data_IF_922856072901
#
_entry.id   IF_922856072901
#
_cell.length_a   1.000
_cell.length_b   1.000
_cell.length_c   1.000
_cell.angle_alpha   90.00
_cell.angle_beta   90.00
_cell.angle_gamma   90.00
#
_symmetry.space_group_name_H-M   'P 1'
#
loop_
_entity.id
_entity.type
_entity.pdbx_description
1 polymer ?
#
# COMPACT_ATOMS: atom_id res chain seq x y z
N UNK A 1 -24.22 14.21 -30.58
CA UNK A 1 -23.10 14.85 -29.94
C UNK A 1 -22.76 14.89 -28.64
N UNK A 2 -22.34 13.92 -28.15
CA UNK A 2 -22.31 14.06 -26.41
C UNK A 2 -21.47 14.53 -26.06
N UNK A 3 -21.95 15.56 -25.11
CA UNK A 3 -20.83 16.62 -24.71
C UNK A 3 -20.09 15.90 -23.09
N UNK A 4 -19.09 15.35 -23.09
CA UNK A 4 -18.47 14.20 -22.49
C UNK A 4 -18.52 15.25 -21.35
N UNK A 5 -19.03 14.68 -20.26
CA UNK A 5 -19.14 15.13 -18.44
C UNK A 5 -17.42 15.11 -17.79
N UNK A 6 -17.01 16.63 -17.73
CA UNK A 6 -15.80 16.44 -16.92
C UNK A 6 -15.53 15.37 -16.03
N UNK A 7 -14.19 14.89 -16.57
CA UNK A 7 -13.34 13.60 -15.75
C UNK A 7 -12.10 14.64 -15.18
N UNK A 8 -11.91 13.69 -13.89
CA UNK A 8 -10.82 13.71 -12.98
C UNK A 8 -9.63 13.69 -14.12
N UNK A 9 -8.69 14.48 -14.62
CA UNK A 9 -7.32 14.72 -14.35
C UNK A 9 -6.26 14.01 -13.78
N UNK A 10 -5.83 12.66 -13.92
CA UNK A 10 -5.16 12.08 -13.49
C UNK A 10 -3.69 12.15 -13.24
N UNK A 11 -3.14 13.01 -14.76
CA UNK A 11 -2.00 13.73 -14.59
C UNK A 11 -0.89 14.29 -13.57
N UNK A 12 -1.94 15.07 -12.76
CA UNK A 12 -1.05 15.38 -11.42
C UNK A 12 -0.71 14.54 -10.68
N UNK A 13 -0.70 13.37 -10.32
CA UNK A 13 0.03 11.61 -9.84
C UNK A 13 0.72 11.32 -10.72
N UNK A 14 0.42 10.91 -12.05
CA UNK A 14 1.63 10.61 -12.74
C UNK A 14 1.48 10.85 -13.94
N UNK A 15 2.14 11.28 -14.94
CA UNK A 15 1.97 11.89 -16.17
C UNK A 15 1.56 10.85 -17.64
N UNK A 16 1.61 9.53 -16.78
CA UNK A 16 1.77 8.35 -18.07
C UNK A 16 2.22 6.99 -16.79
N UNK A 17 1.45 5.68 -17.37
CA UNK A 17 2.35 4.35 -17.16
C UNK A 17 3.41 4.52 -16.88
N UNK A 18 4.27 5.14 -17.93
CA UNK A 18 5.47 5.01 -18.82
C UNK A 18 6.55 5.81 -17.82
N UNK A 19 5.69 7.13 -17.10
CA UNK A 19 6.52 8.10 -16.21
C UNK A 19 7.48 7.31 -15.42
N UNK A 20 8.79 7.48 -15.19
CA UNK A 20 9.65 6.59 -14.06
C UNK A 20 9.29 7.22 -12.51
N UNK A 21 8.45 8.24 -11.91
CA UNK A 21 7.38 8.26 -10.97
C UNK A 21 5.95 7.04 -11.00
N UNK A 22 5.66 6.75 -11.80
CA UNK A 22 4.81 5.50 -11.51
C UNK A 22 5.81 4.23 -11.58
N UNK A 23 6.49 3.77 -12.31
CA UNK A 23 7.54 2.58 -12.55
C UNK A 23 8.13 2.51 -11.19
N UNK A 24 8.54 3.56 -10.87
CA UNK A 24 9.28 3.58 -9.28
C UNK A 24 8.57 3.57 -8.27
N UNK A 25 7.13 3.67 -8.30
CA UNK A 25 6.58 3.44 -6.82
C UNK A 25 5.89 1.98 -7.00
N UNK A 26 5.84 1.36 -8.59
CA UNK A 26 5.30 -0.13 -8.40
C UNK A 26 6.42 -0.66 -8.15
N UNK A 27 7.74 -0.47 -8.44
CA UNK A 27 8.81 -1.16 -7.86
C UNK A 27 8.60 -1.04 -6.07
N UNK A 28 8.79 0.24 -5.82
CA UNK A 28 8.46 0.64 -4.22
C UNK A 28 7.55 -0.51 -3.82
N UNK A 29 6.11 -0.35 -4.24
CA UNK A 29 5.07 -1.11 -3.99
C UNK A 29 5.65 -3.00 -3.54
N UNK A 30 6.19 -3.03 -5.07
CA UNK A 30 6.70 -4.78 -4.02
C UNK A 30 7.98 -4.92 -2.62
N UNK A 31 8.56 -3.69 -3.04
CA UNK A 31 9.87 -3.85 -1.85
C UNK A 31 8.89 -3.95 -0.44
N UNK A 32 7.75 -2.79 -0.41
CA UNK A 32 7.12 -2.30 0.98
C UNK A 32 6.48 -3.69 1.37
N UNK A 33 5.76 -4.30 0.33
CA UNK A 33 4.90 -5.71 0.83
C UNK A 33 6.05 -6.68 1.17
N UNK A 34 6.99 -6.63 0.32
CA UNK A 34 8.64 -7.65 0.97
C UNK A 34 8.39 -7.60 2.30
N UNK A 35 8.92 -6.56 2.72
CA UNK A 35 9.32 -5.62 4.15
C UNK A 35 7.98 -6.05 5.23
N UNK A 36 6.65 -5.86 4.60
CA UNK A 36 5.45 -6.15 5.67
C UNK A 36 5.64 -7.45 6.10
N UNK A 37 5.74 -8.43 5.07
CA UNK A 37 5.49 -9.79 5.01
C UNK A 37 6.73 -10.30 6.31
N UNK A 38 7.95 -9.58 5.79
CA UNK A 38 9.29 -10.18 6.78
C UNK A 38 9.15 -9.53 8.33
N UNK A 39 8.32 -8.07 8.12
CA UNK A 39 8.31 -8.08 9.78
C UNK A 39 7.04 -8.87 10.16
N UNK A 40 6.15 -9.29 9.86
CA UNK A 40 5.19 -9.82 10.55
C UNK A 40 5.75 -11.30 10.41
N UNK A 41 6.87 -12.09 10.12
CA UNK A 41 7.50 -13.13 10.26
C UNK A 41 8.66 -13.01 11.43
N UNK A 42 8.88 -11.71 11.37
CA UNK A 42 10.03 -11.29 12.33
C UNK A 42 8.97 -11.17 13.67
N UNK A 43 8.48 -10.96 13.72
CA UNK A 43 7.49 -10.71 15.25
C UNK A 43 6.30 -11.72 15.21
N UNK A 44 6.55 -12.48 14.59
CA UNK A 44 5.38 -14.34 14.84
C UNK A 44 4.23 -13.84 14.87
N UNK A 45 3.53 -12.76 14.10
CA UNK A 45 2.01 -12.79 14.12
C UNK A 45 1.60 -13.96 13.47
N UNK A 46 0.94 -14.52 13.59
CA UNK A 46 0.44 -15.70 13.27
C UNK A 46 1.03 -16.63 13.94
N UNK A 47 2.09 -17.24 14.25
CA UNK A 47 3.02 -18.36 14.55
C UNK A 47 2.92 -18.45 16.33
N UNK A 48 2.34 -17.84 17.06
CA UNK A 48 2.08 -17.65 18.73
C UNK A 48 1.33 -18.55 19.06
N UNK A 49 1.44 -19.25 19.53
CA UNK A 49 0.22 -20.31 20.70
C UNK A 49 -0.77 -19.47 21.62
N UNK A 50 -1.65 -19.83 21.93
CA UNK A 50 -2.93 -18.92 22.67
C UNK A 50 -2.13 -18.99 23.50
N UNK A 51 -1.87 -17.59 24.18
CA UNK A 51 -1.82 -17.22 25.89
C UNK A 51 -1.80 -15.72 26.39
N UNK A 52 -1.72 -15.41 27.35
CA UNK A 52 -2.16 -13.81 27.97
C UNK A 52 -1.51 -13.20 26.87
N UNK A 53 -1.80 -11.85 26.46
CA UNK A 53 -1.06 -10.80 25.98
C UNK A 53 -0.41 -9.97 26.86
N UNK A 54 0.68 -9.76 26.19
CA UNK A 54 1.86 -9.39 27.15
C UNK A 54 2.23 -7.73 26.28
N UNK A 55 2.64 -7.07 27.09
CA UNK A 55 2.81 -5.30 26.40
C UNK A 55 3.90 -5.30 25.33
N UNK A 56 5.07 -6.27 25.34
CA UNK A 56 5.52 -6.50 24.20
C UNK A 56 4.52 -6.68 23.10
N UNK A 57 3.47 -7.76 22.98
CA UNK A 57 2.35 -8.20 22.10
C UNK A 57 1.78 -6.95 21.58
N UNK A 58 1.41 -6.15 22.38
CA UNK A 58 0.49 -4.87 22.11
C UNK A 58 1.64 -3.66 21.52
N UNK A 59 2.73 -3.51 21.63
CA UNK A 59 3.76 -3.26 20.87
C UNK A 59 4.72 -3.71 19.41
N UNK A 60 4.22 -5.01 18.90
CA UNK A 60 4.30 -5.54 18.11
C UNK A 60 3.41 -5.43 17.18
N UNK A 61 2.19 -5.61 18.10
CA UNK A 61 0.74 -5.42 16.74
C UNK A 61 0.81 -3.73 16.35
N UNK A 62 1.10 -2.91 17.30
CA UNK A 62 1.30 -1.63 16.88
C UNK A 62 2.61 -1.63 15.54
N UNK A 63 3.32 -2.02 15.80
CA UNK A 63 4.19 -1.65 14.78
C UNK A 63 4.12 -2.39 13.50
N UNK A 64 3.66 -3.25 13.57
CA UNK A 64 2.75 -4.18 12.25
C UNK A 64 1.33 -3.34 11.38
N UNK A 65 0.71 -2.96 12.44
CA UNK A 65 -0.43 -1.68 12.02
C UNK A 65 -0.29 -0.66 11.40
N UNK A 66 0.96 -0.17 11.95
CA UNK A 66 1.50 1.32 11.13
C UNK A 66 2.24 0.84 10.08
N UNK A 67 2.88 -0.09 9.82
CA UNK A 67 3.51 -0.34 8.23
C UNK A 67 2.63 -1.39 7.60
N UNK A 68 1.47 -1.93 7.90
CA UNK A 68 0.37 -2.42 7.27
C UNK A 68 -0.81 -1.28 6.85
N UNK A 69 -0.80 -0.07 7.39
CA UNK A 69 -1.68 1.16 6.73
C UNK A 69 -0.49 2.40 5.89
N UNK A 70 0.98 1.66 6.14
CA UNK A 70 1.84 2.72 4.94
C UNK A 70 1.65 2.11 3.90
N UNK A 71 1.82 0.80 4.02
CA UNK A 71 1.63 0.13 2.93
C UNK A 71 0.08 0.67 1.97
N UNK A 72 -0.77 0.11 2.76
CA UNK A 72 -1.84 0.09 2.16
C UNK A 72 -2.00 1.62 1.78
N UNK A 73 -1.86 2.57 2.20
CA UNK A 73 -2.09 4.15 1.68
C UNK A 73 -1.50 4.12 0.42
N UNK A 74 -0.24 3.69 0.28
CA UNK A 74 0.51 3.86 -0.71
C UNK A 74 -0.19 2.87 -2.24
N UNK A 75 -0.23 1.67 -2.09
CA UNK A 75 -1.34 0.73 -2.64
C UNK A 75 -2.73 0.82 -2.87
N UNK A 76 -3.48 2.60 -2.25
CA UNK A 76 -4.69 2.85 -2.70
C UNK A 76 -4.22 4.28 -3.61
N UNK A 77 -3.13 4.93 -3.21
CA UNK A 77 -2.72 5.73 -4.58
C UNK A 77 -2.36 5.50 -6.14
N UNK A 78 -1.75 3.72 -5.87
CA UNK A 78 -1.87 3.60 -7.22
C UNK A 78 -3.27 2.94 -8.21
N UNK A 79 -3.80 2.45 -6.91
CA UNK A 79 -5.55 1.74 -7.62
C UNK A 79 -5.87 2.91 -8.04
N UNK A 80 -5.91 4.16 -7.29
CA UNK A 80 -6.85 5.16 -7.73
C UNK A 80 -6.48 5.84 -8.62
N UNK A 81 -5.03 6.07 -9.48
CA UNK A 81 -4.50 6.54 -10.78
C UNK A 81 -4.82 5.66 -11.85
N UNK A 82 -4.50 4.27 -11.70
CA UNK A 82 -5.24 3.40 -12.35
C UNK A 82 -6.58 3.18 -12.86
N UNK A 83 -7.29 3.45 -11.53
CA UNK A 83 -8.64 2.93 -12.10
C UNK A 83 -9.42 4.51 -12.84
N UNK A 84 -8.57 5.87 -12.46
CA UNK A 84 -8.70 7.19 -13.48
C UNK A 84 -8.68 6.89 -14.51
N UNK A 85 -7.56 6.53 -14.69
CA UNK A 85 -6.52 6.41 -16.06
C UNK A 85 -7.36 5.74 -17.17
N UNK A 86 -8.04 4.10 -16.30
CA UNK A 86 -8.60 3.34 -17.20
C UNK A 86 -10.29 3.42 -17.81
N UNK A 87 -10.47 4.04 -16.71
CA UNK A 87 -12.30 4.03 -16.86
C UNK A 87 -12.72 5.24 -18.25
#
# INVERSE_FOLDING_TARGET
MTDLLPIWDPTDVHTSFAARSFTDAMERMVSDVDRLVALFDELGVRAVEPRTPTAADAEATARVIDAYNDTARQLGELRAYTYATVA
#
